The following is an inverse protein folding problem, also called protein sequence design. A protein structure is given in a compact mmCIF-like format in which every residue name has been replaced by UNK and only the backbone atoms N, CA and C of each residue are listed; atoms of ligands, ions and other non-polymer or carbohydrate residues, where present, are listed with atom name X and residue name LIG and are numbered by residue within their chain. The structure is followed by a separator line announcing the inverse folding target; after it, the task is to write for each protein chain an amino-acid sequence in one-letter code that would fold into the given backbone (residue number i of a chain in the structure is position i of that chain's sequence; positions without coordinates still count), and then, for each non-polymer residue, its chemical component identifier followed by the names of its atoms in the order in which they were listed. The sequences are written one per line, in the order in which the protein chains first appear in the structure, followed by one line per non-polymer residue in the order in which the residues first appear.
data_IF_787318763274
#
_entry.id   IF_787318763274
#
_cell.length_a   1.000
_cell.length_b   1.000
_cell.length_c   1.000
_cell.angle_alpha   90.00
_cell.angle_beta   90.00
_cell.angle_gamma   90.00
#
_symmetry.space_group_name_H-M   'P 1'
#
loop_
_entity.id
_entity.type
_entity.pdbx_description
1 polymer ?
#
# COMPACT_ATOMS: atom_id res chain seq x y z
N UNK A 1 -17.57 11.32 -12.79
CA UNK A 1 -16.59 9.99 -12.74
C UNK A 1 -15.57 11.05 -11.59
N UNK A 2 -15.49 10.81 -10.54
CA UNK A 2 -14.19 11.98 -9.81
C UNK A 2 -13.21 11.11 -9.23
N UNK A 3 -11.76 11.34 -9.42
CA UNK A 3 -10.37 10.48 -9.47
C UNK A 3 -10.65 9.25 -8.19
N UNK A 4 -11.33 9.50 -7.23
CA UNK A 4 -11.28 8.29 -6.34
C UNK A 4 -12.48 7.14 -6.91
N UNK A 5 -13.75 7.62 -7.80
CA UNK A 5 -14.39 6.43 -7.96
C UNK A 5 -13.18 5.80 -9.25
N UNK A 6 -13.07 6.42 -10.38
CA UNK A 6 -11.89 6.10 -10.83
C UNK A 6 -10.86 5.21 -10.42
N UNK A 7 -10.20 5.63 -9.60
CA UNK A 7 -9.25 4.35 -9.00
C UNK A 7 -9.62 3.64 -7.82
N UNK A 8 -10.67 3.51 -7.52
CA UNK A 8 -12.13 2.40 -6.99
C UNK A 8 -12.05 1.11 -7.86
N UNK A 9 -12.98 1.71 -9.35
CA UNK A 9 -13.00 0.80 -10.44
C UNK A 9 -12.05 0.27 -10.97
N UNK A 10 -10.66 0.66 -11.24
CA UNK A 10 -9.30 0.68 -11.35
C UNK A 10 -8.71 -1.17 -10.75
N UNK A 11 -9.19 -0.85 -9.20
CA UNK A 11 -8.54 -1.78 -8.15
C UNK A 11 -9.34 -2.74 -8.51
N UNK A 12 -10.86 -2.55 -8.65
CA UNK A 12 -11.58 -3.92 -8.63
C UNK A 12 -11.32 -4.65 -9.49
N UNK A 13 -11.36 -3.93 -10.55
CA UNK A 13 -10.49 -4.66 -11.91
C UNK A 13 -9.58 -5.83 -11.83
N UNK A 14 -8.02 -5.12 -10.91
CA UNK A 14 -6.94 -5.53 -10.13
C UNK A 14 -7.36 -6.95 -9.78
N UNK A 15 -8.02 -6.69 -8.94
CA UNK A 15 -8.64 -7.50 -8.00
C UNK A 15 -9.12 -8.48 -8.53
N UNK A 16 -9.63 -8.35 -9.64
CA UNK A 16 -10.82 -9.50 -10.46
C UNK A 16 -9.94 -10.44 -10.68
N UNK A 17 -8.66 -9.79 -11.87
CA UNK A 17 -7.86 -10.64 -12.39
C UNK A 17 -6.62 -11.14 -11.57
N UNK A 18 -6.43 -10.62 -10.43
CA UNK A 18 -5.46 -11.14 -9.70
C UNK A 18 -5.72 -12.32 -8.70
N UNK A 19 -7.49 -12.52 -8.29
CA UNK A 19 -8.01 -13.26 -7.35
C UNK A 19 -8.05 -14.78 -8.28
N UNK A 20 -6.82 -15.03 -7.85
CA UNK A 20 -6.95 -16.41 -7.84
C UNK A 20 -6.96 -17.65 -6.70
N UNK A 21 -7.25 -18.89 -6.61
CA UNK A 21 -7.62 -19.40 -5.02
C UNK A 21 -6.01 -19.56 -5.07
N UNK A 22 -5.05 -19.82 -6.16
CA UNK A 22 -4.00 -20.57 -6.11
C UNK A 22 -2.72 -19.49 -5.05
N UNK A 23 -2.93 -17.74 -5.33
CA UNK A 23 -2.74 -17.14 -5.91
C UNK A 23 -2.63 -16.80 -4.29
N UNK A 24 -3.65 -16.81 -3.41
CA UNK A 24 -4.11 -16.46 -2.23
C UNK A 24 -3.79 -17.53 -1.35
N UNK A 25 -3.57 -18.88 -1.74
CA UNK A 25 -2.63 -20.07 -1.05
C UNK A 25 -1.23 -19.81 -1.31
N UNK A 26 -0.57 -19.05 -1.83
CA UNK A 26 0.75 -18.90 -2.06
C UNK A 26 1.27 -17.90 -1.60
N UNK A 27 0.16 -16.75 -1.17
CA UNK A 27 1.05 -15.32 -0.26
C UNK A 27 0.69 -16.15 0.95
N UNK A 28 -0.81 -16.52 1.87
CA UNK A 28 -0.87 -17.00 2.73
C UNK A 28 0.51 -18.27 3.31
N UNK A 29 1.16 -19.04 2.82
CA UNK A 29 2.24 -19.79 2.86
C UNK A 29 3.43 -19.00 2.97
N UNK A 30 3.84 -17.94 2.16
CA UNK A 30 5.11 -16.58 2.11
C UNK A 30 5.59 -16.15 3.70
N UNK A 31 3.96 -15.82 4.42
CA UNK A 31 3.91 -15.06 5.56
C UNK A 31 4.80 -15.49 6.66
N UNK A 32 4.66 -16.68 7.15
CA UNK A 32 5.51 -16.96 7.94
C UNK A 32 7.20 -17.54 8.15
N UNK A 33 7.40 -17.06 6.87
CA UNK A 33 8.94 -17.00 6.40
C UNK A 33 9.48 -15.61 6.38
N UNK A 34 8.38 -14.28 6.24
CA UNK A 34 8.70 -12.59 6.51
C UNK A 34 9.54 -12.44 7.79
N UNK A 35 10.08 -11.79 8.04
CA UNK A 35 11.01 -10.98 9.84
C UNK A 35 9.24 -10.72 9.95
N UNK A 36 9.64 -10.09 11.32
CA UNK A 36 8.58 -9.92 12.28
C UNK A 36 8.21 -8.41 11.70
N UNK A 37 6.82 -8.04 11.64
CA UNK A 37 6.84 -6.95 11.50
C UNK A 37 7.13 -5.66 12.37
N UNK A 38 7.85 -4.34 11.64
CA UNK A 38 8.07 -3.27 12.58
C UNK A 38 7.02 -3.03 13.41
N UNK A 39 7.04 -2.62 14.55
CA UNK A 39 5.96 -1.45 15.61
C UNK A 39 5.66 0.16 15.27
N UNK A 40 5.28 -0.26 13.55
CA UNK A 40 4.39 0.81 13.32
C UNK A 40 4.24 2.03 14.09
N UNK A 41 2.91 1.45 14.80
CA UNK A 41 2.62 2.16 16.02
C UNK A 41 2.93 3.19 17.02
N UNK A 42 3.88 1.93 17.51
CA UNK A 42 5.03 2.63 18.56
C UNK A 42 5.88 3.56 18.32
N UNK A 43 6.16 3.34 16.63
CA UNK A 43 7.05 4.50 16.16
C UNK A 43 6.63 6.04 16.15
N UNK A 44 4.99 5.90 15.59
CA UNK A 44 4.37 7.04 15.37
C UNK A 44 4.09 7.67 17.22
N UNK A 45 3.87 6.52 17.67
CA UNK A 45 2.85 7.07 19.01
C UNK A 45 4.33 7.81 20.44
N UNK A 46 5.24 7.62 19.80
CA UNK A 46 6.38 7.39 20.76
C UNK A 46 7.64 8.76 20.46
N UNK A 47 7.16 9.39 19.32
CA UNK A 47 8.48 10.13 18.87
C UNK A 47 7.84 11.79 19.24
N UNK A 48 8.46 12.43 20.21
CA UNK A 48 8.45 13.65 20.69
C UNK A 48 9.67 14.46 20.00
N UNK A 49 9.44 15.41 19.11
CA UNK A 49 8.13 16.75 19.34
C UNK A 49 7.05 16.14 18.08
N UNK A 50 8.05 15.49 17.20
CA UNK A 50 7.52 15.31 15.89
C UNK A 50 7.48 13.88 15.59
N UNK A 51 6.43 13.03 14.78
CA UNK A 51 6.42 11.81 14.17
C UNK A 51 6.66 11.90 12.41
N UNK A 52 7.15 11.71 11.96
CA UNK A 52 7.12 11.74 10.15
C UNK A 52 7.14 10.12 9.65
N UNK A 53 5.94 10.29 8.80
CA UNK A 53 5.88 9.38 7.81
C UNK A 53 5.81 9.87 6.19
N UNK A 54 7.29 9.43 5.82
CA UNK A 54 7.88 10.12 4.84
C UNK A 54 7.20 8.79 3.48
N UNK A 55 6.55 9.93 2.62
CA UNK A 55 6.01 8.87 1.47
C UNK A 55 6.81 9.02 0.00
N UNK A 56 7.15 7.80 -0.09
CA UNK A 56 8.15 7.88 -1.41
C UNK A 56 6.80 7.58 -2.83
N UNK A 57 6.97 8.40 -4.01
CA UNK A 57 5.63 9.00 -4.62
C UNK A 57 6.35 9.50 -6.30
N UNK A 58 6.41 8.44 -6.73
CA UNK A 58 6.34 9.07 -8.29
C UNK A 58 5.64 9.97 -9.36
N UNK A 59 4.41 9.56 -9.07
CA UNK A 59 3.63 10.51 -9.55
C UNK A 59 1.96 11.16 -8.35
N UNK A 60 1.37 12.08 -9.06
CA UNK A 60 -0.09 12.07 -8.55
C UNK A 60 -0.88 12.68 -9.05
N UNK A 61 -2.59 12.21 -9.34
CA UNK A 61 -3.22 13.28 -10.25
C UNK A 61 -3.35 14.49 -10.71
N UNK A 62 -2.96 15.13 -9.32
CA UNK A 62 -3.29 16.41 -9.03
C UNK A 62 -1.64 17.46 -9.40
N UNK A 63 -0.87 16.20 -9.99
CA UNK A 63 0.58 17.51 -9.58
C UNK A 63 1.36 16.45 -11.27
N UNK A 64 0.80 15.15 -12.01
CA UNK A 64 1.78 14.78 -12.67
C UNK A 64 2.58 13.99 -11.98
N UNK A 65 4.09 13.51 -12.88
CA UNK A 65 5.16 12.88 -12.18
C UNK A 65 5.99 14.09 -11.43
N UNK A 66 6.20 13.26 -9.80
CA UNK A 66 6.57 14.16 -9.03
C UNK A 66 7.88 14.18 -9.01
N UNK A 67 8.74 12.96 -9.60
CA UNK A 67 10.21 12.30 -9.68
C UNK A 67 10.39 11.48 -10.40
N UNK A 68 11.38 12.19 -11.55
CA UNK A 68 11.85 11.10 -12.01
C UNK A 68 12.87 9.81 -12.07
#
# INVERSE_FOLDING_TARGET
MTFLEKIVKVKEEEIQRRRTRSRQVEIEEMIPALPSPRDFMGAISRHPPIAVIAEIKRASPSLGVIRE
#
